data_IF_832480380697
#
_entry.id   IF_832480380697
#
_cell.length_a   1.000
_cell.length_b   1.000
_cell.length_c   1.000
_cell.angle_alpha   90.00
_cell.angle_beta   90.00
_cell.angle_gamma   90.00
#
_symmetry.space_group_name_H-M   'P 1'
#
loop_
_entity.id
_entity.type
_entity.pdbx_description
1 polymer ?
#
# COMPACT_ATOMS: atom_id res chain seq x y z
N UNK A 1 -12.63 18.34 6.65
CA UNK A 1 -11.50 18.16 7.38
C UNK A 1 -10.16 17.62 6.64
N UNK A 2 -9.93 18.36 5.88
CA UNK A 2 -8.67 17.77 5.16
C UNK A 2 -6.90 18.81 5.53
N UNK A 3 -7.11 20.06 6.49
CA UNK A 3 -6.23 20.41 6.38
C UNK A 3 -5.35 20.36 7.87
N UNK A 4 -5.27 19.75 8.94
CA UNK A 4 -4.80 19.78 9.87
C UNK A 4 -3.60 19.57 10.19
N UNK A 5 -3.17 18.23 9.42
CA UNK A 5 -1.40 17.86 9.78
C UNK A 5 -0.52 18.74 8.71
N UNK A 6 -0.66 19.65 7.69
CA UNK A 6 0.00 20.28 7.06
C UNK A 6 0.62 21.79 7.91
N UNK A 7 -0.44 22.18 9.03
CA UNK A 7 0.00 23.41 9.94
C UNK A 7 0.30 22.80 11.39
N UNK A 8 0.95 21.90 11.66
CA UNK A 8 0.97 21.69 12.70
C UNK A 8 2.72 22.01 12.79
N UNK A 9 3.11 23.10 13.25
CA UNK A 9 4.25 24.04 13.77
C UNK A 9 5.50 23.28 14.48
N UNK A 10 5.13 22.21 15.21
CA UNK A 10 5.66 21.47 15.97
C UNK A 10 6.33 20.13 15.25
N UNK A 11 6.17 19.98 14.05
CA UNK A 11 6.40 18.23 13.75
C UNK A 11 6.66 18.50 12.07
N UNK A 12 8.04 18.74 11.91
CA UNK A 12 8.91 18.66 10.15
C UNK A 12 9.13 17.58 9.95
N UNK A 13 8.10 16.51 9.40
CA UNK A 13 8.23 15.44 8.51
C UNK A 13 8.80 15.99 7.70
N UNK A 14 9.84 14.94 7.46
CA UNK A 14 11.04 15.02 5.95
C UNK A 14 9.60 14.75 4.63
N UNK A 15 10.62 15.47 3.61
CA UNK A 15 9.52 14.99 1.99
C UNK A 15 9.61 14.01 2.32
N UNK A 16 8.54 13.44 1.43
CA UNK A 16 7.75 12.27 0.82
C UNK A 16 8.79 11.93 -0.36
N UNK A 17 8.99 10.80 -0.85
CA UNK A 17 9.67 10.04 -2.12
C UNK A 17 9.13 9.04 -2.76
N UNK A 18 9.31 9.05 -3.82
CA UNK A 18 9.31 7.38 -3.94
C UNK A 18 10.28 6.40 -3.62
N UNK A 19 10.85 6.51 -2.96
CA UNK A 19 11.90 5.75 -1.90
C UNK A 19 11.43 5.97 -1.02
N UNK A 20 10.98 6.64 -0.02
CA UNK A 20 10.63 6.79 1.61
C UNK A 20 9.34 7.71 1.72
N UNK A 21 8.78 6.69 2.78
CA UNK A 21 7.26 7.49 3.28
C UNK A 21 7.93 7.32 4.37
N UNK A 22 7.25 8.73 5.18
CA UNK A 22 7.26 9.50 6.69
C UNK A 22 5.90 9.36 7.01
N UNK A 23 5.41 8.74 8.04
CA UNK A 23 4.25 7.91 9.14
C UNK A 23 4.47 8.19 10.39
N UNK A 24 3.20 9.08 11.08
CA UNK A 24 3.54 9.18 12.42
C UNK A 24 2.14 8.17 12.88
N UNK A 25 2.70 7.01 13.61
CA UNK A 25 1.23 6.52 14.12
C UNK A 25 1.03 6.63 15.49
N UNK A 26 -0.27 6.87 15.58
CA UNK A 26 -0.86 6.73 17.14
C UNK A 26 -2.30 5.95 17.26
N UNK A 27 -1.65 4.53 18.19
CA UNK A 27 -2.71 3.66 17.88
C UNK A 27 -3.25 2.61 16.94
N UNK A 28 -4.38 3.25 16.06
CA UNK A 28 -5.12 3.01 15.46
C UNK A 28 -5.10 3.95 14.06
N UNK A 29 -4.20 5.11 14.37
CA UNK A 29 -4.44 6.00 13.20
C UNK A 29 -3.18 6.35 12.65
N UNK A 30 -3.02 6.51 11.72
CA UNK A 30 -1.42 6.75 10.98
C UNK A 30 -1.77 7.76 10.21
N UNK A 31 -1.06 8.94 10.31
CA UNK A 31 -0.67 10.33 9.63
C UNK A 31 0.58 10.63 8.79
N UNK A 32 -0.12 11.22 7.31
CA UNK A 32 0.89 11.17 6.74
C UNK A 32 1.34 12.18 6.39
N UNK A 33 2.05 13.07 5.19
CA UNK A 33 1.89 14.48 5.26
C UNK A 33 0.65 14.87 4.07
N UNK A 34 0.01 14.04 4.31
CA UNK A 34 -0.95 14.23 3.43
C UNK A 34 -2.49 14.45 3.56
N UNK A 35 -3.04 13.32 5.01
CA UNK A 35 -3.86 12.94 5.65
C UNK A 35 -3.68 12.01 6.85
N UNK A 36 -4.90 11.99 7.71
CA UNK A 36 -4.87 11.36 8.72
C UNK A 36 -5.94 10.20 7.66
N UNK A 37 -5.36 8.75 8.31
CA UNK A 37 -6.00 7.70 8.36
C UNK A 37 -6.11 6.69 9.27
N UNK A 38 -6.95 5.80 9.30
CA UNK A 38 -7.36 4.88 9.92
C UNK A 38 -6.42 3.58 9.76
N UNK A 39 -5.53 2.82 10.63
CA UNK A 39 -4.90 1.19 9.85
C UNK A 39 -5.83 0.31 9.23
N UNK A 40 -5.50 0.19 8.04
CA UNK A 40 -6.23 -1.03 7.17
C UNK A 40 -6.83 0.22 6.14
N UNK A 41 -6.64 0.80 6.10
CA UNK A 41 -7.20 2.14 4.90
C UNK A 41 -6.64 1.88 4.09
N UNK A 42 -5.14 2.44 3.96
CA UNK A 42 -4.27 2.14 2.50
C UNK A 42 -4.59 0.98 1.96
N UNK A 43 -4.82 -0.18 2.97
CA UNK A 43 -5.08 -1.46 2.40
C UNK A 43 -6.35 -1.98 1.53
N UNK A 44 -7.21 -1.47 2.44
CA UNK A 44 -8.82 -1.19 1.93
C UNK A 44 -8.79 -0.29 0.31
N UNK A 45 -8.15 0.64 0.46
CA UNK A 45 -7.89 1.31 -1.07
C UNK A 45 -7.12 0.90 -1.91
N UNK A 46 -6.16 -0.26 -1.72
CA UNK A 46 -5.62 -0.94 -2.68
C UNK A 46 -6.29 -2.19 -3.51
N UNK A 47 -7.51 -2.81 -2.16
CA UNK A 47 -7.99 -4.04 -3.02
C UNK A 47 -9.44 -2.98 -3.84
N UNK A 48 -9.44 -1.71 -3.44
CA UNK A 48 -10.53 -1.31 -4.06
C UNK A 48 -10.17 -0.49 -5.43
N UNK A 49 -9.02 -0.76 -5.77
CA UNK A 49 -8.60 0.10 -7.22
C UNK A 49 -9.21 -0.84 -8.29
N UNK A 50 -9.56 0.41 -9.49
CA UNK A 50 -10.25 -0.51 -10.84
C UNK A 50 -8.92 -1.36 -11.59
N UNK A 51 -10.04 -2.32 -11.79
CA UNK A 51 -8.97 -3.03 -12.59
C UNK A 51 -8.29 -2.65 -14.02
N UNK A 52 -8.41 -1.39 -14.69
CA UNK A 52 -7.87 -1.09 -15.71
C UNK A 52 -6.48 -0.11 -14.51
N UNK A 53 -6.73 0.49 -13.22
CA UNK A 53 -6.00 1.27 -13.29
C UNK A 53 -4.86 0.07 -12.64
N UNK A 54 -5.06 -0.92 -11.95
CA UNK A 54 -4.06 -1.91 -11.52
C UNK A 54 -3.52 -2.52 -12.85
N UNK A 55 -4.56 -3.20 -14.09
CA UNK A 55 -3.68 -3.60 -14.90
C UNK A 55 -2.61 -2.31 -16.03
N UNK A 56 -2.83 -1.04 -15.98
CA UNK A 56 -2.06 -0.26 -16.46
C UNK A 56 -0.87 -0.10 -15.98
N UNK A 57 -0.98 0.19 -14.40
CA UNK A 57 1.00 0.27 -13.06
C UNK A 57 1.45 -1.22 -13.97
N UNK A 58 0.82 -2.61 -13.53
CA UNK A 58 1.59 -3.57 -14.12
C UNK A 58 1.95 -3.88 -15.06
N UNK A 59 1.24 -3.62 -16.29
CA UNK A 59 1.75 -3.70 -17.71
C UNK A 59 2.98 -2.60 -17.88
N UNK A 60 3.24 -1.63 -17.05
CA UNK A 60 4.20 -0.71 -17.31
C UNK A 60 5.07 -1.12 -16.80
N UNK A 61 4.97 -1.64 -15.03
CA UNK A 61 6.40 -1.62 -14.68
C UNK A 61 6.77 -3.33 -15.05
N UNK A 62 6.31 -3.95 -15.78
CA UNK A 62 6.60 -5.44 -16.66
C UNK A 62 7.51 -4.98 -17.31
N UNK A 63 6.81 -4.08 -18.34
CA UNK A 63 7.47 -3.10 -19.64
C UNK A 63 8.80 -2.68 -19.57
N UNK A 64 8.90 -2.05 -18.56
CA UNK A 64 9.79 -1.11 -17.70
C UNK A 64 11.09 -2.12 -17.35
N UNK A 65 10.55 -3.19 -16.89
CA UNK A 65 11.18 -4.43 -16.42
C UNK A 65 12.60 -5.32 -17.77
N UNK A 66 11.91 -5.57 -18.67
CA UNK A 66 11.83 -6.08 -19.62
C UNK A 66 12.45 -5.12 -20.44
N UNK A 67 12.34 -3.91 -20.70
CA UNK A 67 13.72 -2.92 -21.26
C UNK A 67 14.55 -2.69 -20.03
N UNK A 68 15.02 -2.82 -18.95
CA UNK A 68 15.99 -2.29 -18.42
C UNK A 68 16.69 -3.50 -18.04
N UNK A 69 16.12 -4.70 -18.46
CA UNK A 69 16.99 -5.96 -18.18
C UNK A 69 17.64 -6.13 -19.69
N UNK A 70 16.76 -5.88 -20.78
CA UNK A 70 17.66 -6.22 -22.24
C UNK A 70 18.76 -5.16 -22.91
N UNK A 71 18.75 -4.10 -21.78
CA UNK A 71 19.12 -2.77 -22.40
C UNK A 71 20.44 -2.53 -21.79
N UNK A 72 21.04 -3.38 -20.53
CA UNK A 72 22.02 -3.33 -19.27
C UNK A 72 23.59 -2.99 -19.94
N UNK A 73 23.57 -3.55 -20.83
CA UNK A 73 24.77 -3.73 -21.93
C UNK A 73 24.89 -2.27 -22.85
N UNK A 74 23.67 -1.63 -23.04
CA UNK A 74 23.62 -0.05 -23.41
C UNK A 74 23.38 0.89 -23.01
N UNK A 75 24.48 1.41 -22.06
CA UNK A 75 24.79 2.94 -21.43
C UNK A 75 25.17 3.92 -22.00
N UNK A 76 23.86 4.49 -23.25
CA UNK A 76 24.69 5.23 -23.74
C UNK A 76 22.88 6.59 -23.70
N UNK A 77 23.10 7.86 -24.50
CA UNK A 77 21.63 8.50 -24.23
C UNK A 77 20.66 8.06 -24.42
N UNK A 78 20.96 7.67 -25.82
CA UNK A 78 19.32 7.19 -26.01
C UNK A 78 18.25 6.00 -24.60
N UNK A 79 19.21 5.37 -24.92
CA UNK A 79 19.02 4.41 -23.61
C UNK A 79 18.45 4.88 -22.29
N UNK A 80 19.22 5.78 -21.94
CA UNK A 80 19.27 6.23 -20.77
C UNK A 80 17.85 7.84 -20.82
N UNK A 81 17.81 8.40 -21.66
CA UNK A 81 16.52 9.05 -22.09
C UNK A 81 15.19 7.64 -21.77
N UNK A 82 15.18 6.99 -22.82
CA UNK A 82 14.07 5.70 -22.72
C UNK A 82 13.49 5.62 -21.37
N UNK A 83 14.77 5.10 -21.04
CA UNK A 83 14.60 4.71 -19.07
C UNK A 83 14.37 5.77 -18.22
N UNK A 84 14.80 6.48 -18.35
CA UNK A 84 14.10 7.81 -17.70
C UNK A 84 12.39 8.24 -17.91
N UNK A 85 12.22 8.73 -19.38
CA UNK A 85 10.97 8.69 -19.89
C UNK A 85 9.87 7.72 -19.05
N UNK A 86 10.10 6.07 -19.01
CA UNK A 86 9.43 4.83 -18.88
C UNK A 86 9.14 5.61 -17.08
N UNK A 87 10.55 6.03 -16.73
CA UNK A 87 10.25 6.09 -15.05
C UNK A 87 9.35 6.97 -14.51
N UNK A 88 8.89 8.42 -15.32
CA UNK A 88 8.52 9.63 -15.36
C UNK A 88 7.15 9.38 -15.88
N UNK A 89 6.77 8.40 -16.09
CA UNK A 89 5.73 7.79 -16.72
C UNK A 89 4.87 6.92 -15.85
N UNK A 90 5.80 6.29 -14.87
CA UNK A 90 5.19 5.27 -14.32
C UNK A 90 4.97 6.36 -12.73
N UNK A 91 5.24 7.06 -12.59
CA UNK A 91 5.65 8.27 -11.08
C UNK A 91 4.29 9.04 -11.40
N UNK A 92 4.17 9.51 -12.85
CA UNK A 92 2.58 10.06 -12.80
C UNK A 92 1.64 9.24 -12.60
N UNK A 93 1.45 8.08 -12.88
CA UNK A 93 -0.02 6.98 -12.86
C UNK A 93 0.26 6.71 -10.78
N UNK A 94 1.69 6.52 -10.39
CA UNK A 94 1.65 6.10 -9.00
C UNK A 94 1.13 6.71 -7.84
N UNK A 95 1.68 8.47 -8.48
CA UNK A 95 1.14 9.37 -7.21
C UNK A 95 -0.22 9.27 -6.92
N UNK A 96 -1.23 8.85 -8.23
CA UNK A 96 -2.38 8.67 -7.88
C UNK A 96 -3.14 7.26 -7.08
N UNK A 97 -2.17 6.22 -7.07
CA UNK A 97 -2.36 4.96 -6.30
C UNK A 97 -2.19 4.74 -5.02
N UNK A 98 -2.56 4.09 -4.43
CA UNK A 98 -1.78 3.73 -2.83
C UNK A 98 -0.72 3.06 -3.18
N UNK A 99 0.29 3.11 -1.89
CA UNK A 99 0.22 4.54 -1.13
C UNK A 99 0.55 5.54 -1.10
N UNK A 100 0.79 6.08 -2.88
CA UNK A 100 1.19 7.46 -2.97
C UNK A 100 0.20 8.69 -3.02
N UNK A 101 -0.99 8.15 -3.18
CA UNK A 101 -1.88 9.31 -3.27
C UNK A 101 -2.34 9.75 -1.59
N UNK A 102 -1.95 8.69 -1.21
CA UNK A 102 -1.67 9.67 0.60
C UNK A 102 -0.33 10.66 1.70
N UNK A 103 0.36 10.57 0.26
CA UNK A 103 1.71 11.77 0.94
C UNK A 103 1.77 12.25 -0.18
N UNK A 104 3.05 13.33 0.28
CA UNK A 104 3.00 14.93 -0.53
C UNK A 104 4.10 14.44 -1.57
N UNK A 105 4.26 14.22 -2.54
CA UNK A 105 5.44 13.95 -3.57
C UNK A 105 5.25 15.25 -4.29
N UNK A 106 6.59 15.54 -4.41
CA UNK A 106 7.09 16.55 -5.72
C UNK A 106 7.30 16.40 -6.91
N UNK A 107 6.11 16.16 -7.62
CA UNK A 107 6.93 15.00 -8.86
C UNK A 107 7.54 16.15 -9.76
N UNK A 108 7.76 17.59 -9.57
CA UNK A 108 8.75 18.18 -10.47
C UNK A 108 9.88 17.74 -9.82
N UNK A 109 10.33 17.75 -8.44
CA UNK A 109 11.43 17.48 -7.77
C UNK A 109 11.96 16.11 -8.18
N UNK A 110 10.81 14.82 -8.25
CA UNK A 110 11.51 13.57 -8.65
C UNK A 110 11.57 13.61 -9.99
N UNK A 111 10.95 14.24 -11.17
CA UNK A 111 11.39 14.49 -12.34
C UNK A 111 12.85 14.86 -12.43
N UNK A 112 13.44 15.66 -11.95
CA UNK A 112 14.36 16.61 -12.17
C UNK A 112 15.64 15.51 -11.16
N UNK A 113 15.21 14.98 -10.32
CA UNK A 113 15.97 13.84 -10.26
C UNK A 113 16.90 12.93 -11.30
N UNK A 114 15.47 12.09 -11.64
CA UNK A 114 15.35 11.30 -12.62
C UNK A 114 16.18 11.87 -14.03
N UNK A 115 16.04 13.15 -14.38
CA UNK A 115 16.32 13.95 -15.57
C UNK A 115 18.08 13.82 -15.39
N UNK A 116 18.57 13.69 -14.19
CA UNK A 116 20.20 13.94 -14.26
C UNK A 116 20.78 12.61 -14.78
N UNK A 117 20.11 11.63 -14.76
CA UNK A 117 20.38 10.34 -14.97
C UNK A 117 20.53 10.70 -16.64
N UNK A 118 19.99 11.42 -17.99
CA UNK A 118 20.00 11.71 -19.09
C UNK A 118 21.68 11.93 -19.44
N UNK A 119 22.10 12.41 -18.53
CA UNK A 119 23.65 13.11 -18.57
C UNK A 119 24.80 12.27 -18.57
N UNK A 120 26.00 12.85 -19.61
CA UNK A 120 26.85 11.96 -20.13
C UNK A 120 27.74 11.73 -18.90
N UNK A 121 27.82 12.63 -17.75
CA UNK A 121 28.46 12.25 -16.41
C UNK A 121 28.19 11.35 -16.03
N UNK A 122 26.89 11.47 -15.54
CA UNK A 122 26.17 10.02 -14.91
C UNK A 122 26.14 8.59 -15.94
N UNK A 123 25.91 8.61 -17.18
CA UNK A 123 25.56 7.43 -17.79
C UNK A 123 26.84 6.62 -18.36
N UNK A 124 27.90 7.87 -18.49
CA UNK A 124 29.27 7.56 -18.22
C UNK A 124 29.71 6.66 -16.92
N UNK A 125 29.60 6.72 -16.35
CA UNK A 125 29.68 6.52 -14.53
C UNK A 125 29.22 4.83 -14.91
N UNK A 126 28.28 4.40 -15.28
CA UNK A 126 27.73 3.08 -15.31
C UNK A 126 28.23 1.80 -15.63
N UNK A 127 29.26 2.27 -15.81
CA UNK A 127 29.92 0.62 -16.19
C UNK A 127 30.85 0.78 -14.68
N UNK A 128 30.86 1.75 -13.91
CA UNK A 128 32.01 1.35 -13.04
C UNK A 128 30.80 0.72 -11.81
N UNK A 129 30.63 -0.60 -11.05
CA UNK A 129 29.52 -0.97 -10.27
C UNK A 129 29.68 -0.33 -8.99
N UNK A 130 31.05 0.29 -8.76
CA UNK A 130 31.26 1.08 -7.42
C UNK A 130 30.42 2.49 -7.26
N UNK A 131 30.66 2.90 -8.21
CA UNK A 131 30.06 4.40 -8.46
C UNK A 131 28.97 5.09 -8.06
N UNK A 132 28.68 6.25 -7.30
CA UNK A 132 27.23 6.38 -7.19
C UNK A 132 26.23 6.39 -7.99
N UNK A 133 26.44 6.65 -9.17
CA UNK A 133 25.50 6.44 -10.17
C UNK A 133 25.42 4.87 -10.93
N UNK A 134 25.85 4.07 -10.46
CA UNK A 134 25.58 2.66 -10.73
C UNK A 134 24.57 2.63 -9.28
N UNK A 135 24.84 2.98 -8.49
CA UNK A 135 23.95 2.54 -7.80
C UNK A 135 22.61 2.97 -7.26
N UNK A 136 22.61 4.25 -7.85
CA UNK A 136 21.18 4.60 -7.48
C UNK A 136 20.54 4.67 -9.00
N UNK A 137 21.26 4.12 -10.12
CA UNK A 137 20.20 3.26 -11.38
C UNK A 137 19.75 2.27 -11.03
N UNK A 138 20.71 1.43 -10.13
CA UNK A 138 19.68 0.42 -9.81
C UNK A 138 19.02 0.28 -8.90
N UNK A 139 18.93 1.23 -7.71
CA UNK A 139 17.82 1.83 -7.11
C UNK A 139 16.50 2.01 -7.60
N UNK A 140 16.41 3.04 -8.88
CA UNK A 140 15.64 2.99 -9.23
C UNK A 140 14.66 1.81 -10.39
N UNK A 141 16.11 1.52 -11.16
CA UNK A 141 15.82 -0.03 -11.67
C UNK A 141 14.56 -0.87 -10.85
N UNK A 142 15.37 -1.07 -9.53
CA UNK A 142 14.95 -2.14 -8.62
C UNK A 142 13.45 -1.58 -8.13
N UNK A 143 13.05 -0.34 -7.98
CA UNK A 143 11.83 0.08 -7.24
C UNK A 143 10.81 -0.09 -8.36
N UNK A 144 11.27 0.59 -9.88
CA UNK A 144 10.07 0.42 -10.66
C UNK A 144 9.56 -0.68 -11.69
N UNK A 145 10.45 -1.62 -11.56
CA UNK A 145 10.19 -2.83 -12.00
C UNK A 145 9.39 -3.75 -11.38
N UNK A 146 9.62 -3.17 -9.97
CA UNK A 146 8.63 -4.34 -8.56
C UNK A 146 7.64 -3.71 -8.23
N UNK A 147 7.20 -2.34 -8.79
CA UNK A 147 6.68 -1.47 -8.16
C UNK A 147 4.70 -2.60 -8.16
N UNK A 148 4.51 -2.16 -9.71
CA UNK A 148 3.12 -3.05 -10.26
C UNK A 148 3.12 -4.54 -10.21
N UNK A 149 3.94 -5.21 -9.73
CA UNK A 149 3.58 -6.40 -10.09
C UNK A 149 3.84 -7.00 -8.13
N UNK A 150 4.37 -5.99 -7.36
CA UNK A 150 4.47 -6.31 -5.95
C UNK A 150 2.76 -5.90 -5.13
N UNK A 151 2.59 -4.79 -6.09
CA UNK A 151 0.86 -4.11 -5.79
C UNK A 151 -0.34 -5.05 -6.01
N UNK A 152 0.29 -5.81 -7.28
CA UNK A 152 -0.80 -6.72 -7.20
C UNK A 152 -0.68 -8.47 -7.28
N UNK A 153 0.69 -8.42 -6.77
CA UNK A 153 0.73 -9.85 -5.95
C UNK A 153 0.43 -9.47 -4.40
N UNK A 154 0.50 -8.41 -3.36
CA UNK A 154 0.18 -8.36 -2.45
C UNK A 154 -1.48 -8.11 -2.37
N UNK A 155 -2.19 -7.58 -3.38
CA UNK A 155 -3.81 -7.45 -3.27
C UNK A 155 -4.32 -8.45 -3.24
N UNK A 156 -3.78 -9.41 -4.07
CA UNK A 156 -4.18 -11.00 -4.31
C UNK A 156 -4.15 -11.94 -3.23
N UNK A 157 -2.99 -11.52 -2.48
CA UNK A 157 -2.91 -12.02 -1.13
C UNK A 157 -4.05 -11.91 -0.46
N UNK A 158 -3.87 -10.63 0.05
CA UNK A 158 -4.59 -9.89 1.27
C UNK A 158 -6.02 -10.49 0.74
N UNK A 159 -6.91 -10.14 -1.04
CA UNK A 159 -8.17 -10.54 -1.25
C UNK A 159 -8.91 -12.37 -0.86
N UNK A 160 -7.37 -13.03 -0.91
CA UNK A 160 -8.00 -14.23 -0.65
C UNK A 160 -8.15 -14.37 0.56
N UNK A 161 -6.88 -14.05 1.55
CA UNK A 161 -6.94 -13.87 3.18
C UNK A 161 -8.33 -13.51 3.66
N UNK A 162 -8.74 -12.29 2.90
CA UNK A 162 -9.82 -11.70 3.22
C UNK A 162 -11.43 -12.77 3.24
N UNK A 163 -11.24 -13.21 1.79
CA UNK A 163 -12.41 -14.16 1.28
C UNK A 163 -12.33 -15.74 1.84
N UNK A 164 -11.37 -15.86 1.82
CA UNK A 164 -11.07 -17.55 2.51
C UNK A 164 -11.11 -17.93 4.18
N UNK A 165 -10.29 -17.04 4.87
CA UNK A 165 -9.91 -17.19 6.16
C UNK A 165 -10.55 -15.94 7.21
N UNK A 166 -10.71 -14.66 6.32
CA UNK A 166 -11.41 -14.01 7.52
C UNK A 166 -13.19 -14.00 7.77
N UNK A 167 -13.67 -14.58 6.77
CA UNK A 167 -14.83 -14.98 6.28
C UNK A 167 -15.45 -15.84 7.28
N UNK A 168 -14.57 -16.87 7.97
CA UNK A 168 -14.72 -17.92 8.73
C UNK A 168 -14.32 -17.46 10.04
N UNK A 169 -14.20 -16.20 10.54
CA UNK A 169 -13.82 -16.19 11.86
C UNK A 169 -15.85 -16.07 12.54
N UNK A 170 -15.44 -16.53 13.92
CA UNK A 170 -16.59 -15.91 14.31
C UNK A 170 -16.55 -14.50 14.94
N UNK A 171 -15.47 -14.19 15.24
CA UNK A 171 -15.06 -12.90 16.53
C UNK A 171 -13.93 -12.20 15.60
N UNK A 172 -13.97 -10.90 15.63
CA UNK A 172 -13.46 -10.22 14.38
C UNK A 172 -12.51 -9.34 15.88
N UNK A 173 -11.40 -9.84 15.83
CA UNK A 173 -10.19 -9.93 16.74
C UNK A 173 -8.92 -10.12 16.58
N UNK A 174 -8.19 -9.49 17.33
CA UNK A 174 -6.13 -9.74 17.11
C UNK A 174 -6.17 -11.49 17.18
N UNK A 175 -6.17 -11.97 18.13
CA UNK A 175 -6.53 -13.36 18.19
C UNK A 175 -6.90 -14.22 17.27
N UNK A 176 -8.08 -14.17 16.45
CA UNK A 176 -8.84 -14.76 15.54
C UNK A 176 -8.19 -14.54 14.59
N UNK A 177 -7.83 -13.03 14.07
CA UNK A 177 -6.99 -12.68 12.82
C UNK A 177 -5.38 -13.56 12.64
N UNK A 178 -4.91 -13.41 14.18
CA UNK A 178 -3.63 -14.70 13.97
C UNK A 178 -3.85 -15.72 14.01
N UNK A 179 -4.70 -16.55 14.26
CA UNK A 179 -5.61 -18.16 13.68
C UNK A 179 -5.62 -17.68 11.82
N UNK A 180 -6.39 -16.77 11.99
CA UNK A 180 -6.59 -16.76 9.90
C UNK A 180 -5.01 -16.93 9.36
N UNK A 181 -4.21 -15.99 10.24
CA UNK A 181 -3.15 -15.66 9.37
C UNK A 181 -1.73 -16.71 9.50
N UNK A 182 -2.31 -17.83 10.88
CA UNK A 182 -1.17 -19.17 10.65
C UNK A 182 -1.60 -19.75 9.43
N UNK A 183 -3.40 -20.22 9.86
CA UNK A 183 -3.39 -20.98 8.46
C UNK A 183 -3.89 -20.77 6.97
N UNK A 184 -3.70 -18.94 6.82
CA UNK A 184 -3.26 -18.64 5.38
C UNK A 184 -1.62 -19.07 5.08
N UNK A 185 -0.79 -18.98 6.11
CA UNK A 185 0.79 -19.34 5.87
C UNK A 185 0.82 -20.52 6.08
N UNK A 186 0.09 -21.46 6.36
CA UNK A 186 -0.25 -23.10 6.31
C UNK A 186 -0.77 -23.71 5.01
N UNK A 187 -1.93 -23.27 4.64
CA UNK A 187 -2.54 -23.92 3.36
C UNK A 187 -2.86 -23.13 2.21
N UNK A 188 -2.12 -21.78 2.26
CA UNK A 188 -2.39 -20.85 1.12
C UNK A 188 -0.95 -21.13 0.22
N UNK A 189 -1.20 -21.36 -1.24
CA UNK A 189 0.26 -21.04 -2.21
C UNK A 189 1.06 -19.92 -2.12
N UNK A 190 -0.17 -18.26 -2.16
CA UNK A 190 0.33 -17.34 -1.93
C UNK A 190 0.72 -17.10 -0.62
N UNK A 191 1.30 -17.77 0.34
CA UNK A 191 1.18 -17.15 1.81
C UNK A 191 3.04 -16.44 1.55
N UNK A 192 3.98 -17.19 1.08
CA UNK A 192 5.37 -16.76 0.66
C UNK A 192 4.96 -15.55 -0.47
N UNK A 193 4.20 -15.44 -1.64
CA UNK A 193 4.32 -14.31 -2.42
C UNK A 193 4.00 -12.91 -1.44
N UNK A 194 2.93 -13.03 -0.23
CA UNK A 194 2.61 -11.86 0.35
C UNK A 194 3.83 -11.74 1.43
N UNK A 195 4.14 -12.17 1.62
CA UNK A 195 6.17 -12.21 3.12
C UNK A 195 7.28 -11.87 1.63
N UNK A 196 6.86 -12.67 0.49
CA UNK A 196 8.38 -12.19 -0.71
C UNK A 196 8.07 -11.35 -1.99
N UNK A 197 7.34 -10.34 -1.27
CA UNK A 197 6.82 -8.88 -2.64
C UNK A 197 8.22 -8.37 -1.85
N UNK A 198 9.03 -8.44 -1.34
CA UNK A 198 10.50 -7.74 -1.53
C UNK A 198 11.20 -8.77 -2.86
N UNK A 199 12.26 -8.21 -3.38
CA UNK A 199 12.72 -8.55 -4.40
C UNK A 199 13.63 -9.36 -4.27
N UNK A 200 13.69 -10.49 -5.12
CA UNK A 200 13.84 -11.39 -5.56
C UNK A 200 15.34 -11.44 -5.13
N UNK A 201 15.74 -11.84 -4.04
CA UNK A 201 17.40 -12.09 -3.95
C UNK A 201 17.70 -12.62 -2.26
N UNK A 202 17.82 -14.00 -2.43
CA UNK A 202 18.48 -15.36 -1.66
C UNK A 202 17.56 -16.30 -0.84
N UNK A 203 17.50 -17.60 -0.94
CA UNK A 203 16.87 -18.38 -0.92
C UNK A 203 17.23 -18.51 0.62
N UNK A 204 17.22 -17.88 1.49
CA UNK A 204 17.51 -17.82 3.07
C UNK A 204 16.26 -17.57 3.51
N UNK A 205 15.74 -19.10 4.33
CA UNK A 205 14.49 -18.61 5.35
C UNK A 205 14.47 -17.83 6.27
N UNK A 206 15.02 -16.49 5.97
CA UNK A 206 15.20 -15.38 6.62
C UNK A 206 13.97 -14.82 7.00
N UNK A 207 12.88 -14.53 7.96
CA UNK A 207 11.56 -13.78 8.16
C UNK A 207 11.53 -12.65 7.52
N UNK A 208 11.14 -12.46 6.05
CA UNK A 208 11.31 -10.97 5.21
C UNK A 208 10.53 -9.79 6.27
N UNK A 209 11.34 -9.08 6.62
CA UNK A 209 10.96 -8.14 7.71
C UNK A 209 10.93 -6.76 6.83
N UNK A 210 9.79 -6.40 6.77
CA UNK A 210 8.78 -4.82 6.18
C UNK A 210 10.24 -3.94 6.15
N UNK A 211 10.75 -3.07 5.15
CA UNK A 211 11.91 -2.46 5.04
C UNK A 211 11.31 -0.81 5.94
N UNK A 212 10.88 -1.36 7.22
CA UNK A 212 10.61 0.43 7.96
C UNK A 212 11.66 0.58 9.05
N UNK A 213 12.21 1.73 9.27
CA UNK A 213 12.81 2.39 10.59
C UNK A 213 11.22 2.71 11.49
N UNK A 214 11.66 2.38 12.51
CA UNK A 214 10.75 2.65 13.75
C UNK A 214 11.40 3.51 14.62
N UNK A 215 11.10 4.76 14.83
CA UNK A 215 11.38 5.68 16.11
C UNK A 215 9.97 6.15 16.77
N UNK A 216 10.87 7.01 17.78
CA UNK A 216 9.64 7.34 18.71
C UNK A 216 9.55 8.88 18.65
N UNK A 217 8.44 9.73 19.10
CA UNK A 217 8.26 11.39 19.04
C UNK A 217 7.15 11.55 19.74
N UNK A 218 7.20 12.82 19.80
CA UNK A 218 6.34 13.49 20.46
C UNK A 218 4.67 14.34 19.57
N UNK A 219 4.02 14.42 19.30
CA UNK A 219 2.72 14.39 18.45
C UNK A 219 2.20 15.40 19.32
N UNK A 220 1.29 16.51 19.16
CA UNK A 220 0.00 17.44 19.39
C UNK A 220 -0.96 16.91 19.04
N UNK A 221 -1.89 17.03 19.87
CA UNK A 221 -3.16 15.91 19.82
C UNK A 221 -4.20 17.05 18.52
N UNK A 222 -3.75 16.67 17.21
CA UNK A 222 -4.86 17.22 16.00
C UNK A 222 -6.45 17.67 16.72
N UNK A 223 -6.80 16.96 17.64
CA UNK A 223 -8.30 17.46 18.24
C UNK A 223 -8.36 17.73 19.53
N UNK A 224 -7.13 17.91 20.28
CA UNK A 224 -6.89 19.29 21.31
C UNK A 224 -5.81 19.35 21.16
N UNK A 225 -5.22 21.19 21.68
CA UNK A 225 -3.86 21.77 21.50
C UNK A 225 -2.71 21.80 22.74
N UNK A 226 -4.04 21.13 23.52
CA UNK A 226 -3.57 21.09 25.31
C UNK A 226 -2.51 19.72 25.57
N UNK A 227 -3.06 18.79 24.67
CA UNK A 227 -1.96 17.40 24.82
C UNK A 227 -1.14 17.22 23.62
N UNK A 228 -0.59 16.33 24.22
CA UNK A 228 0.46 15.47 23.27
C UNK A 228 0.32 14.41 23.48
N UNK A 229 0.70 13.47 22.54
CA UNK A 229 0.72 12.25 22.23
C UNK A 229 2.00 11.67 21.71
N UNK A 230 2.32 10.39 22.59
CA UNK A 230 4.18 9.73 22.09
C UNK A 230 3.29 8.76 20.66
N UNK A 231 4.29 9.10 19.81
CA UNK A 231 3.86 8.54 18.25
C UNK A 231 4.80 7.69 18.17
N UNK A 232 4.97 6.74 16.94
CA UNK A 232 5.87 5.40 16.55
C UNK A 232 6.15 6.74 15.40
N UNK A 233 7.23 6.61 15.03
CA UNK A 233 7.81 7.50 13.49
C UNK A 233 8.35 6.12 13.06
N UNK A 234 7.84 5.96 11.51
CA UNK A 234 7.66 5.09 10.53
C UNK A 234 8.45 5.53 9.39
N UNK A 235 9.69 5.25 9.14
CA UNK A 235 10.39 5.31 7.47
C UNK A 235 10.04 4.57 6.83
N UNK A 236 9.26 4.30 5.99
CA UNK A 236 9.39 2.99 5.02
C UNK A 236 10.36 3.18 3.47
N UNK A 237 10.71 2.30 3.10
CA UNK A 237 11.62 2.45 1.75
C UNK A 237 10.96 2.24 0.92
N UNK A 238 9.83 1.50 0.67
CA UNK A 238 9.30 0.84 -0.30
C UNK A 238 7.79 0.95 0.08
N UNK A 239 6.88 0.97 -0.98
CA UNK A 239 5.40 1.11 -1.46
C UNK A 239 4.49 -0.04 -0.36
N UNK A 240 5.36 -1.23 -0.57
CA UNK A 240 5.06 -2.92 -0.17
C UNK A 240 5.10 -2.90 0.98
N UNK A 241 5.75 -2.49 1.60
CA UNK A 241 6.07 -2.04 3.26
C UNK A 241 5.33 -1.50 3.59
N UNK A 242 4.61 -0.27 3.26
CA UNK A 242 3.64 0.35 3.74
C UNK A 242 2.42 0.07 3.97
N UNK A 243 1.94 -0.82 2.80
CA UNK A 243 0.69 -1.55 2.30
C UNK A 243 0.66 -2.98 3.62
N UNK A 244 1.87 -3.60 3.68
CA UNK A 244 1.86 -4.85 4.48
C UNK A 244 1.92 -4.28 5.90
N UNK A 245 2.51 -3.09 6.57
CA UNK A 245 2.17 -2.69 7.57
C UNK A 245 1.11 -1.95 8.05
N UNK A 246 0.25 -1.46 6.94
CA UNK A 246 -1.09 -1.32 7.34
C UNK A 246 -1.70 -2.22 7.51
N UNK A 247 -1.80 -2.99 6.87
CA UNK A 247 -2.91 -4.39 6.66
C UNK A 247 -2.60 -5.25 8.02
N UNK A 248 -1.20 -5.70 8.40
CA UNK A 248 -0.86 -6.26 9.79
C UNK A 248 -1.08 -5.58 10.97
N UNK A 249 -0.97 -4.23 11.10
CA UNK A 249 -1.52 -3.30 12.23
C UNK A 249 -2.82 -2.88 12.01
N UNK A 250 -3.70 -2.72 11.10
CA UNK A 250 -4.99 -3.31 11.00
C UNK A 250 -5.45 -4.74 11.71
N UNK A 251 -5.09 -5.52 11.22
CA UNK A 251 -5.25 -6.86 11.80
C UNK A 251 -4.88 -6.70 13.56
N UNK A 252 -3.97 -6.54 14.39
CA UNK A 252 -3.74 -6.00 15.20
C UNK A 252 -4.97 -5.07 16.33
N UNK A 253 -5.54 -3.99 15.54
CA UNK A 253 -6.31 -3.36 15.85
C UNK A 253 -7.67 -3.83 15.41
N UNK A 254 -8.50 -5.32 15.72
CA UNK A 254 -9.26 -5.68 14.76
C UNK A 254 -9.67 -5.33 13.32
N UNK A 255 -9.41 -4.49 13.14
CA UNK A 255 -9.65 -3.81 11.58
C UNK A 255 -8.82 -4.53 10.08
N UNK A 256 -9.53 -4.86 9.48
CA UNK A 256 -9.52 -6.18 8.61
C UNK A 256 -10.02 -5.75 7.51
N UNK A 257 -9.63 -5.77 5.87
CA UNK A 257 -10.89 -5.23 4.87
C UNK A 257 -11.51 -6.69 4.63
N UNK A 258 -12.81 -6.69 4.55
CA UNK A 258 -13.56 -7.40 4.19
C UNK A 258 -14.35 -7.56 2.95
N UNK A 259 -14.81 -7.84 2.05
CA UNK A 259 -16.01 -7.94 0.91
C UNK A 259 -17.24 -7.87 1.16
N UNK A 260 -17.73 -6.58 0.85
CA UNK A 260 -19.18 -6.50 0.89
C UNK A 260 -19.77 -7.73 -0.09
N UNK A 261 -20.89 -8.72 0.68
CA UNK A 261 -21.18 -9.43 0.22
C UNK A 261 -22.78 -8.84 -1.22
N UNK A 262 -22.81 -7.46 -0.86
CA UNK A 262 -24.18 -6.88 -1.98
C UNK A 262 -23.52 -5.97 -2.87
N UNK A 263 -22.30 -5.33 -2.97
CA UNK A 263 -21.32 -4.63 -3.47
C UNK A 263 -20.57 -4.87 -4.11
N UNK A 264 -19.63 -6.36 -3.53
CA UNK A 264 -18.60 -6.75 -4.04
C UNK A 264 -17.17 -5.59 -3.72
N UNK A 265 -17.25 -4.37 -2.85
CA UNK A 265 -16.56 -4.11 -2.84
C UNK A 265 -15.83 -3.90 -1.56
N UNK A 266 -14.50 -3.85 -1.15
CA UNK A 266 -13.84 -4.14 0.21
C UNK A 266 -14.07 -2.81 0.90
N UNK A 267 -14.44 -3.12 2.48
CA UNK A 267 -14.70 -2.43 3.17
C UNK A 267 -13.91 -2.68 4.58
N UNK A 268 -13.44 -1.49 5.40
CA UNK A 268 -12.51 -2.06 7.04
C UNK A 268 -13.77 -2.32 7.55
N UNK A 269 -13.57 -3.54 8.39
CA UNK A 269 -14.35 -3.86 9.26
C UNK A 269 -13.95 -3.13 10.57
N UNK A 270 -14.71 -2.38 11.21
CA UNK A 270 -14.41 -1.56 12.70
C UNK A 270 -15.06 -2.06 13.74
N UNK A 271 -16.02 -3.20 13.82
CA UNK A 271 -17.01 -3.88 14.56
C UNK A 271 -16.74 -5.30 14.89
N UNK A 272 -16.45 -5.71 15.75
CA UNK A 272 -15.91 -7.21 16.32
C UNK A 272 -17.27 -7.79 15.93
N UNK A 273 -17.91 -7.23 15.87
CA UNK A 273 -19.47 -8.64 15.40
C UNK A 273 -19.26 -8.03 13.26
N UNK A 274 -19.89 -10.20 13.28
CA UNK A 274 -19.79 -10.29 12.02
C UNK A 274 -20.77 -9.52 10.94
N UNK A 275 -20.28 -8.73 10.30
CA UNK A 275 -20.97 -7.79 9.34
C UNK A 275 -20.13 -8.31 7.86
N UNK A 276 -21.24 -8.06 7.07
CA UNK A 276 -21.07 -8.84 5.74
C UNK A 276 -21.27 -7.51 5.14
N UNK A 277 -21.47 -6.59 4.96
CA UNK A 277 -22.35 -5.28 3.95
C UNK A 277 -21.65 -4.39 5.00
N UNK A 278 -21.07 -3.53 3.76
CA UNK A 278 -21.00 -1.91 4.32
C UNK A 278 -21.42 -1.01 4.82
N UNK A 279 -21.29 -0.04 5.14
CA UNK A 279 -22.48 1.34 5.24
C UNK A 279 -22.40 2.32 4.26
N UNK A 280 -21.36 2.10 2.97
CA UNK A 280 -21.75 2.69 1.49
C UNK A 280 -23.12 2.69 1.01
N UNK A 281 -23.50 3.67 -0.04
CA UNK A 281 -24.79 3.51 -0.69
C UNK A 281 -24.60 2.03 -1.80
N UNK A 282 -25.92 1.09 -1.81
CA UNK A 282 -25.98 0.99 -2.71
C UNK A 282 -26.03 1.25 -4.45
N UNK A 283 -25.02 0.39 -5.45
CA UNK A 283 -25.21 0.76 -6.30
C UNK A 283 -26.26 0.63 -6.87
N UNK A 284 -27.17 -0.36 -6.11
CA UNK A 284 -28.57 -0.53 -6.76
C UNK A 284 -29.43 0.44 -6.61
N UNK A 285 -29.33 0.94 -5.30
CA UNK A 285 -30.26 2.09 -4.61
C UNK A 285 -29.78 3.08 -3.43
N UNK A 286 -29.18 4.11 -4.17
CA UNK A 286 -28.52 5.40 -3.73
C UNK A 286 -29.13 6.02 -2.28
N UNK A 287 -30.48 5.52 -2.05
CA UNK A 287 -31.19 5.85 -0.69
C UNK A 287 -30.85 4.92 0.27
N UNK A 288 -30.16 4.03 -0.10
CA UNK A 288 -29.82 2.89 0.87
C UNK A 288 -28.12 2.45 1.05
N UNK A 289 -28.31 2.03 2.24
CA UNK A 289 -26.64 1.63 2.66
C UNK A 289 -26.79 0.03 1.95
N UNK A 290 -25.74 -0.41 1.52
CA UNK A 290 -25.35 -2.35 1.54
C UNK A 290 -25.79 -2.81 2.88
N UNK A 291 -25.29 -2.23 3.80
CA UNK A 291 -25.94 -2.73 5.23
C UNK A 291 -27.54 -2.75 5.49
N UNK A 292 -28.42 -1.58 4.59
CA UNK A 292 -29.81 -1.79 5.08
C UNK A 292 -30.21 -2.75 4.34
N UNK A 293 -29.33 -3.12 2.96
CA UNK A 293 -30.20 -4.30 2.22
C UNK A 293 -29.80 -5.35 2.59
N UNK A 294 -29.11 -5.43 3.25
CA UNK A 294 -28.67 -6.65 3.64
C UNK A 294 -29.26 -7.33 5.38
N UNK A 295 -29.82 -6.54 5.57
CA UNK A 295 -30.93 -6.84 7.06
C UNK A 295 -31.94 -7.27 6.37
N UNK A 296 -32.46 -5.78 5.34
CA UNK A 296 -33.85 -6.35 5.05
C UNK A 296 -33.87 -7.91 4.20
N UNK A 297 -32.78 -8.33 3.24
CA UNK A 297 -32.69 -9.42 3.03
C UNK A 297 -32.66 -10.55 3.81
N UNK A 298 -32.08 -10.81 4.98
CA UNK A 298 -32.11 -11.73 5.96
C UNK A 298 -33.38 -11.70 6.79
N UNK A 299 -33.95 -10.80 6.54
CA UNK A 299 -35.56 -10.35 7.22
C UNK A 299 -36.14 -11.17 6.49
N UNK A 300 -36.54 -11.37 5.02
CA UNK A 300 -36.98 -11.96 4.02
C UNK A 300 -36.79 -12.99 3.96
N UNK A 301 -35.42 -13.62 4.20
CA UNK A 301 -35.16 -15.11 4.10
C UNK A 301 -35.80 -16.20 5.42
N UNK A 302 -35.61 -15.20 6.77
CA UNK A 302 -36.17 -15.74 7.69
C UNK A 302 -38.11 -15.68 8.07
N UNK A 303 -37.89 -14.93 7.04
CA UNK A 303 -39.97 -15.03 6.88
C UNK A 303 -40.22 -16.53 6.00
N UNK A 304 -39.52 -16.55 5.22
CA UNK A 304 -39.54 -17.68 3.66
C UNK A 304 -39.39 -18.82 4.22
N UNK A 305 -38.07 -19.10 5.34
CA UNK A 305 -37.79 -20.82 6.45
C UNK A 305 -38.75 -21.08 7.33
N UNK A 306 -39.47 -19.64 7.64
CA UNK A 306 -40.47 -20.12 8.59
C UNK A 306 -42.14 -20.52 8.15
N UNK A 307 -42.54 -20.71 6.67
CA UNK A 307 -43.61 -20.73 6.08
C UNK A 307 -43.47 -22.02 5.52
#
# INVERSE_FOLDING_TARGET
>A
MNNAISNNPNYDMPDDSFFNFYFLIHKNRIFTTKIALKVGEITTALLNMKAEDMKKIYDLTVSFARFADNNMAMKNEQTMTEFVDRIIEIEQIAVTLPPYCYVNIDLEKEKQRAEIMKSKAFYGRLYDMTSEEFAEYERYKKLFSGYGIGLYIIACCIAEMSDEYFTRLKKRDESNYAIAWGAFNEYSTLSSELMASVPYYEKARVRETMDVNIGVSGMIDPDDKDKTWVVDTCEFHNAQSVIQYDFFRGMQYGRAPFRCHHCGRFFLATDSYKTFYCNEKSPENPNRTCRQIGAKNKHKEKAENLS
#
